data_IF_859197232496
#
_entry.id   IF_859197232496
#
_cell.length_a   1.000
_cell.length_b   1.000
_cell.length_c   1.000
_cell.angle_alpha   90.00
_cell.angle_beta   90.00
_cell.angle_gamma   90.00
#
_symmetry.space_group_name_H-M   'P 1'
#
loop_
_entity.id
_entity.type
_entity.pdbx_description
1 polymer ?
#
# COMPACT_ATOMS: atom_id res chain seq x y z
N UNK A 1 51.71 51.73 -8.04
CA UNK A 1 50.61 51.68 -8.68
C UNK A 1 50.77 50.14 -8.70
N UNK A 2 49.97 49.41 -7.85
CA UNK A 2 49.13 48.13 -7.84
C UNK A 2 48.18 47.85 -6.54
N UNK A 3 46.69 48.13 -7.49
CA UNK A 3 45.77 47.61 -6.85
C UNK A 3 45.10 46.15 -6.69
N UNK A 4 45.41 45.78 -5.42
CA UNK A 4 45.33 43.82 -5.03
C UNK A 4 43.63 43.92 -5.14
N UNK A 5 42.91 43.16 -6.17
CA UNK A 5 41.56 42.84 -6.15
C UNK A 5 41.33 41.64 -5.24
N UNK A 6 40.58 41.65 -4.09
CA UNK A 6 40.48 40.35 -3.24
C UNK A 6 38.77 40.06 -4.18
N UNK A 7 39.08 39.01 -4.65
CA UNK A 7 37.84 37.87 -5.12
C UNK A 7 37.69 37.38 -4.20
N UNK A 8 35.46 38.05 -3.81
CA UNK A 8 34.83 37.09 -2.56
C UNK A 8 33.94 35.75 -3.28
N UNK A 9 34.10 34.62 -2.73
CA UNK A 9 33.46 33.72 -3.46
C UNK A 9 32.28 33.67 -2.81
N UNK A 10 31.11 33.78 -3.62
CA UNK A 10 29.86 33.66 -3.32
C UNK A 10 29.30 32.49 -3.22
N UNK A 11 28.73 32.02 -2.59
CA UNK A 11 28.32 30.34 -1.98
C UNK A 11 26.58 30.55 -1.81
N UNK A 12 26.29 29.97 -2.98
CA UNK A 12 24.96 29.79 -3.66
C UNK A 12 24.28 28.70 -2.95
N UNK A 13 23.46 28.86 -2.31
CA UNK A 13 22.70 27.69 -0.93
C UNK A 13 21.79 27.32 -1.85
N UNK A 14 21.76 26.11 -2.36
CA UNK A 14 20.78 25.21 -2.84
C UNK A 14 19.90 24.85 -2.01
N UNK A 15 18.61 25.60 -2.18
CA UNK A 15 17.03 24.79 -1.40
C UNK A 15 17.30 23.75 -2.59
N UNK A 16 17.17 22.63 -1.85
CA UNK A 16 16.34 21.09 -2.16
C UNK A 16 15.23 21.39 -1.53
N UNK A 17 14.17 21.63 -2.98
CA UNK A 17 12.51 21.50 -2.52
C UNK A 17 12.30 19.88 -2.48
N UNK A 18 12.16 19.30 -0.82
CA UNK A 18 11.71 18.22 -0.97
C UNK A 18 10.65 17.49 -1.54
N UNK A 19 10.15 16.78 -2.52
CA UNK A 19 8.92 16.53 -3.20
C UNK A 19 7.66 16.50 -1.77
N UNK A 20 6.85 17.70 -1.47
CA UNK A 20 5.79 17.23 -1.06
C UNK A 20 4.79 15.79 -1.54
N UNK A 21 5.19 14.78 -1.25
CA UNK A 21 4.14 13.48 -1.38
C UNK A 21 2.66 13.61 -1.08
N UNK A 22 2.15 14.29 -1.76
CA UNK A 22 0.48 14.21 -1.65
C UNK A 22 0.24 13.27 -1.26
N UNK A 23 -0.29 12.95 0.43
CA UNK A 23 -0.95 11.68 0.59
C UNK A 23 -2.59 11.99 0.14
N UNK A 24 -2.62 11.21 -0.69
CA UNK A 24 -4.16 11.33 -1.36
C UNK A 24 -5.61 10.70 -0.58
N UNK A 25 -6.60 11.14 -0.63
CA UNK A 25 -7.45 11.39 -0.05
C UNK A 25 -7.87 9.62 1.18
N UNK A 26 -8.16 10.20 1.70
CA UNK A 26 -9.21 9.71 3.08
C UNK A 26 -9.84 8.17 2.56
N UNK A 27 -10.15 7.36 2.39
CA UNK A 27 -10.98 6.61 1.83
C UNK A 27 -11.37 5.18 2.46
N UNK A 28 -12.70 4.44 2.21
CA UNK A 28 -12.74 3.26 2.94
C UNK A 28 -12.78 2.44 1.67
N UNK A 29 -12.01 0.69 2.09
CA UNK A 29 -12.05 -0.29 1.16
C UNK A 29 -13.69 -0.78 1.33
N UNK A 30 -13.65 -1.45 -0.29
CA UNK A 30 -15.53 -1.73 -0.91
C UNK A 30 -15.41 -3.06 0.52
N UNK A 31 -16.34 -3.01 1.31
CA UNK A 31 -16.82 -4.03 1.75
C UNK A 31 -17.08 -5.10 1.07
N UNK A 32 -16.81 -6.40 2.36
CA UNK A 32 -17.11 -7.67 1.28
C UNK A 32 -16.02 -8.66 1.89
N UNK A 33 -15.81 -10.03 1.70
CA UNK A 33 -14.88 -10.66 2.24
C UNK A 33 -14.34 -10.70 0.68
N UNK A 34 -12.55 -10.61 1.43
CA UNK A 34 -11.56 -11.10 -0.03
C UNK A 34 -10.83 -12.49 0.18
N UNK A 35 -10.87 -13.05 -0.83
CA UNK A 35 -10.01 -14.33 -1.21
C UNK A 35 -8.86 -13.97 -1.46
N UNK A 36 -7.64 -14.07 -0.93
CA UNK A 36 -6.32 -14.16 -1.49
C UNK A 36 -5.62 -15.26 -1.89
N UNK A 37 -5.55 -15.10 -3.03
CA UNK A 37 -3.82 -16.12 -4.03
C UNK A 37 -2.83 -15.70 -4.08
N UNK A 38 -2.24 -17.04 -4.59
CA UNK A 38 -0.87 -16.79 -5.37
C UNK A 38 -0.79 -16.80 -7.02
N UNK A 39 -0.14 -16.34 -7.78
CA UNK A 39 -0.18 -16.59 -9.21
C UNK A 39 -0.50 -18.12 -9.03
N UNK A 40 -1.27 -19.03 -9.78
CA UNK A 40 -0.88 -19.78 -10.30
C UNK A 40 0.03 -20.21 -11.56
N UNK A 41 0.23 -21.38 -12.58
CA UNK A 41 0.80 -21.48 -13.47
C UNK A 41 0.18 -21.87 -14.30
N UNK A 42 0.97 -21.81 -16.09
CA UNK A 42 -0.37 -22.08 -17.32
C UNK A 42 -0.63 -23.58 -17.34
N UNK A 43 -0.37 -24.22 -17.00
CA UNK A 43 -0.84 -25.53 -17.10
C UNK A 43 -1.68 -26.45 -15.80
N UNK A 44 -2.08 -25.29 -15.19
CA UNK A 44 -2.52 -25.50 -13.79
C UNK A 44 -3.72 -24.27 -13.41
N UNK A 45 -3.97 -24.39 -11.86
CA UNK A 45 -5.17 -23.45 -11.69
C UNK A 45 -4.73 -21.84 -12.16
N UNK A 46 -5.81 -21.13 -12.47
CA UNK A 46 -5.01 -19.85 -12.44
C UNK A 46 -4.43 -18.68 -11.21
N UNK A 47 -4.92 -19.34 -9.88
CA UNK A 47 -4.78 -18.71 -8.99
C UNK A 47 -4.70 -20.10 -7.76
N UNK A 48 -3.36 -20.33 -6.88
CA UNK A 48 -3.39 -21.28 -5.67
C UNK A 48 -3.57 -20.19 -4.74
N UNK A 49 -4.78 -20.48 -3.75
CA UNK A 49 -5.50 -19.55 -2.21
C UNK A 49 -4.90 -20.08 -1.24
N UNK A 50 -4.42 -18.89 -0.45
CA UNK A 50 -3.89 -18.68 0.57
C UNK A 50 -4.82 -18.52 1.68
N UNK A 51 -5.26 -19.38 2.26
CA UNK A 51 -6.78 -19.03 3.26
C UNK A 51 -6.10 -18.20 4.39
N UNK A 52 -5.05 -18.24 4.82
CA UNK A 52 -4.35 -17.55 5.76
C UNK A 52 -4.40 -15.95 5.68
N UNK A 53 -4.79 -15.58 4.85
CA UNK A 53 -4.61 -14.12 4.07
C UNK A 53 -5.71 -13.97 3.56
N UNK A 54 -6.70 -14.31 3.98
CA UNK A 54 -7.95 -13.95 3.38
C UNK A 54 -8.55 -12.93 4.45
N UNK A 55 -9.22 -11.98 4.70
CA UNK A 55 -10.06 -10.99 5.36
C UNK A 55 -11.57 -10.90 4.43
N UNK A 56 -12.49 -9.71 5.60
CA UNK A 56 -13.38 -8.95 5.26
C UNK A 56 -13.84 -7.77 6.06
N UNK A 57 -14.21 -7.39 4.84
CA UNK A 57 -14.34 -5.70 5.41
C UNK A 57 -15.17 -5.47 6.20
N UNK A 58 -15.88 -5.21 7.40
CA UNK A 58 -16.61 -4.88 7.73
C UNK A 58 -17.65 -3.35 7.53
N UNK A 59 -16.89 -2.76 7.77
CA UNK A 59 -17.52 -1.70 7.56
C UNK A 59 -15.96 -0.45 7.31
N UNK A 60 -16.47 0.67 7.51
CA UNK A 60 -15.63 1.88 6.81
C UNK A 60 -13.96 1.60 7.14
N UNK A 61 -13.59 1.44 7.97
CA UNK A 61 -11.74 1.22 8.11
C UNK A 61 -11.86 -0.06 9.25
N UNK A 62 -12.79 -1.29 9.35
CA UNK A 62 -12.63 -2.65 10.45
C UNK A 62 -12.35 -3.71 9.68
N UNK A 63 -12.01 -4.62 9.92
CA UNK A 63 -11.58 -5.23 9.21
C UNK A 63 -11.65 -6.93 9.86
N UNK A 64 -12.13 -8.32 9.71
CA UNK A 64 -12.04 -9.48 10.14
C UNK A 64 -10.75 -10.43 9.17
N UNK A 65 -10.51 -11.03 10.06
CA UNK A 65 -9.80 -12.22 9.48
C UNK A 65 -10.20 -13.53 10.81
N UNK A 66 -9.72 -14.86 9.98
CA UNK A 66 -10.10 -15.76 10.89
C UNK A 66 -8.67 -15.78 12.53
N UNK A 67 -8.02 -14.94 11.57
CA UNK A 67 -6.74 -14.88 13.15
C UNK A 67 -7.48 -13.86 13.92
N UNK A 68 -8.23 -12.73 13.92
CA UNK A 68 -8.66 -11.83 14.60
C UNK A 68 -9.03 -10.64 13.82
N UNK A 69 -9.62 -9.38 14.38
CA UNK A 69 -10.16 -8.85 13.93
C UNK A 69 -9.17 -7.39 13.78
N UNK A 70 -9.10 -5.89 13.57
CA UNK A 70 -8.13 -4.91 13.28
C UNK A 70 -9.01 -4.19 12.61
N UNK A 71 -8.27 -2.57 12.59
CA UNK A 71 -8.28 -1.36 11.81
C UNK A 71 -7.33 -1.27 10.30
N UNK A 72 -7.80 -0.75 9.56
CA UNK A 72 -7.27 -0.04 8.14
C UNK A 72 -7.36 0.96 8.29
N UNK A 73 -6.14 1.64 7.50
CA UNK A 73 -6.12 3.05 7.03
C UNK A 73 -6.03 3.26 5.45
N UNK A 74 -7.07 3.37 4.69
CA UNK A 74 -6.92 3.45 2.91
C UNK A 74 -6.79 4.95 2.73
N UNK A 75 -6.08 5.14 2.04
CA UNK A 75 -5.11 6.77 1.43
C UNK A 75 -5.03 6.60 -0.12
N UNK A 76 -5.59 7.12 -0.78
CA UNK A 76 -5.70 6.58 -2.07
C UNK A 76 -6.12 5.38 -2.40
N UNK A 77 -5.57 4.91 -3.48
CA UNK A 77 -4.79 3.44 -3.39
C UNK A 77 -4.51 2.42 -3.00
N UNK A 78 -3.81 2.97 -1.67
CA UNK A 78 -3.55 1.98 -0.61
C UNK A 78 -4.24 1.76 0.55
N UNK A 79 -4.52 0.71 0.99
CA UNK A 79 -4.75 0.33 2.15
C UNK A 79 -3.84 -0.16 3.14
N UNK A 80 -3.37 0.06 4.23
CA UNK A 80 -2.31 0.24 5.27
C UNK A 80 -3.28 -0.54 6.51
N UNK A 81 -2.71 -1.82 6.76
CA UNK A 81 -3.18 -2.61 8.01
C UNK A 81 -2.57 -2.03 9.47
N UNK A 82 -3.30 -1.04 10.24
CA UNK A 82 -2.62 -0.65 11.62
C UNK A 82 -2.52 -1.01 12.61
N UNK A 83 -3.42 -2.16 12.74
CA UNK A 83 -4.45 -2.87 14.42
C UNK A 83 -4.65 -4.41 13.70
N UNK A 84 -4.78 -5.34 14.52
CA UNK A 84 -4.98 -6.65 14.99
C UNK A 84 -3.64 -7.46 14.31
N UNK A 85 -4.28 -8.84 13.79
CA UNK A 85 -2.97 -9.59 13.31
C UNK A 85 -2.62 -9.41 12.17
N UNK A 86 -2.69 -8.72 11.38
CA UNK A 86 -2.34 -8.33 9.85
C UNK A 86 -1.61 -6.83 9.82
N UNK A 87 -1.38 -6.35 11.08
CA UNK A 87 -0.71 -4.70 11.36
C UNK A 87 0.63 -5.15 10.86
N UNK A 88 0.91 -4.31 9.99
CA UNK A 88 1.82 -3.85 8.98
C UNK A 88 2.20 -4.54 7.41
N UNK A 89 1.05 -5.08 7.15
CA UNK A 89 0.79 -5.22 5.81
C UNK A 89 -0.03 -4.43 5.06
N UNK A 90 0.47 -4.18 3.48
CA UNK A 90 -0.25 -3.12 3.04
C UNK A 90 -0.86 -3.49 1.88
N UNK A 91 -1.65 -3.00 1.11
CA UNK A 91 -2.15 -3.46 -0.14
C UNK A 91 -2.58 -2.24 -1.26
N UNK A 92 -2.28 -2.74 -2.76
CA UNK A 92 -2.95 -1.36 -3.51
C UNK A 92 -4.34 -1.67 -4.63
N UNK A 93 -5.03 -1.14 -3.86
CA UNK A 93 -6.19 -1.28 -4.83
C UNK A 93 -5.86 -1.25 -6.71
N UNK A 94 -6.03 -1.99 -6.99
CA UNK A 94 -5.84 -1.97 -8.37
C UNK A 94 -7.06 -2.09 -9.50
N UNK A 95 -7.99 -2.50 -8.65
CA UNK A 95 -9.76 -2.09 -9.04
C UNK A 95 -10.63 -2.14 -7.84
N UNK A 96 -11.93 -2.11 -7.86
CA UNK A 96 -12.92 -1.94 -7.19
C UNK A 96 -12.78 -3.56 -6.40
N UNK A 97 -12.44 -4.49 -7.11
CA UNK A 97 -12.54 -5.70 -6.72
C UNK A 97 -11.54 -6.73 -6.86
N UNK A 98 -10.13 -5.69 -6.66
CA UNK A 98 -9.04 -6.32 -6.63
C UNK A 98 -7.80 -5.96 -6.50
N UNK A 99 -7.10 -6.61 -5.18
CA UNK A 99 -5.99 -5.93 -4.87
C UNK A 99 -5.08 -6.97 -4.67
N UNK A 100 -3.88 -5.72 -4.54
CA UNK A 100 -2.43 -6.75 -4.60
C UNK A 100 -1.60 -6.33 -3.68
N UNK A 101 -1.06 -7.32 -2.51
CA UNK A 101 -0.42 -7.05 -1.26
C UNK A 101 1.24 -6.20 -1.88
N UNK A 102 1.79 -5.22 -0.88
CA UNK A 102 2.62 -4.97 -1.37
C UNK A 102 3.95 -5.49 -0.56
N UNK A 103 4.81 -5.41 -1.02
CA UNK A 103 6.38 -5.83 -0.34
C UNK A 103 6.91 -5.09 1.09
N UNK A 104 7.91 -5.65 1.52
CA UNK A 104 8.45 -4.49 3.11
C UNK A 104 8.85 -3.22 1.99
N UNK A 105 9.21 -3.01 0.59
CA UNK A 105 10.05 -2.38 -0.09
C UNK A 105 8.67 -1.65 -0.50
N UNK A 106 7.57 -1.77 -0.24
CA UNK A 106 6.49 -1.24 -0.91
C UNK A 106 5.76 -1.13 -2.16
N UNK A 107 6.68 -2.34 -3.10
CA UNK A 107 6.25 -2.80 -4.45
C UNK A 107 5.21 -3.84 -4.61
N UNK A 108 4.27 -3.70 -5.46
CA UNK A 108 3.55 -5.27 -5.78
C UNK A 108 4.28 -6.60 -5.44
N UNK A 109 3.41 -7.31 -4.51
CA UNK A 109 3.93 -8.77 -4.26
C UNK A 109 3.68 -9.48 -5.33
N UNK A 110 3.81 -10.89 -5.36
CA UNK A 110 2.99 -11.91 -6.10
C UNK A 110 1.58 -12.08 -5.83
N UNK A 111 0.90 -12.14 -4.05
CA UNK A 111 -0.34 -12.06 -3.82
C UNK A 111 -1.12 -10.93 -3.81
N UNK A 112 -2.07 -11.78 -4.64
CA UNK A 112 -3.55 -10.96 -5.21
C UNK A 112 -4.61 -11.13 -4.02
N UNK A 113 -5.56 -10.43 -3.72
CA UNK A 113 -7.09 -10.47 -3.21
C UNK A 113 -8.55 -10.08 -4.00
N UNK A 114 -9.07 -11.21 -4.54
CA UNK A 114 -10.19 -10.67 -5.27
C UNK A 114 -11.62 -10.65 -4.18
N UNK A 115 -12.29 -9.65 -4.00
CA UNK A 115 -13.16 -9.56 -3.34
C UNK A 115 -14.52 -10.31 -4.47
N UNK A 116 -15.22 -11.26 -3.27
CA UNK A 116 -16.15 -12.69 -3.43
C UNK A 116 -17.08 -12.26 -3.18
N UNK A 117 -17.81 -11.52 -1.90
CA UNK A 117 -19.07 -11.10 -1.63
C UNK A 117 -19.17 -10.27 -0.84
N UNK A 118 -20.26 -9.92 -0.15
CA UNK A 118 -20.93 -8.38 0.02
C UNK A 118 -20.69 -8.83 1.45
#
# INVERSE_FOLDING_TARGET
MRRSVRTIPAIIAVLAAAPLSAAGPVETAMRGSYSCEMPGTAAGAAGIRVPEKDFRIRSASRYKSEQGNGVYLRKGDVIRFTSGPRSGESYTVVGENFLRALGPDGKPSRLRCIRTGN
#
